data_IF_097023221967
#
_entry.id   IF_097023221967
#
_cell.length_a   1.000
_cell.length_b   1.000
_cell.length_c   1.000
_cell.angle_alpha   90.00
_cell.angle_beta   90.00
_cell.angle_gamma   90.00
#
_symmetry.space_group_name_H-M   'P 1'
#
loop_
_entity.id
_entity.type
_entity.pdbx_description
1 polymer ?
#
# COMPACT_ATOMS: atom_id res chain seq x y z
N UNK A 1 5.52 -10.28 -22.04
CA UNK A 1 6.06 -11.01 -20.87
C UNK A 1 6.16 -9.55 -20.38
N UNK A 2 6.65 -9.09 -20.28
CA UNK A 2 6.97 -7.26 -19.17
C UNK A 2 5.51 -6.70 -19.13
N UNK A 3 4.38 -6.71 -20.20
CA UNK A 3 3.08 -6.31 -20.23
C UNK A 3 2.46 -6.82 -18.95
N UNK A 4 2.57 -8.26 -18.99
CA UNK A 4 2.31 -9.15 -17.56
C UNK A 4 2.51 -9.02 -16.62
N UNK A 5 3.63 -8.44 -16.61
CA UNK A 5 4.03 -8.56 -15.26
C UNK A 5 4.04 -6.86 -15.02
N UNK A 6 3.67 -5.91 -15.45
CA UNK A 6 3.72 -4.80 -15.53
C UNK A 6 2.05 -4.77 -14.67
N UNK A 7 1.19 -5.25 -15.69
CA UNK A 7 -0.39 -5.41 -14.96
C UNK A 7 -0.08 -6.05 -14.00
N UNK A 8 0.31 -7.21 -13.58
CA UNK A 8 0.78 -7.87 -12.06
C UNK A 8 0.68 -6.65 -11.02
N UNK A 9 1.71 -5.68 -11.51
CA UNK A 9 2.50 -4.98 -10.36
C UNK A 9 1.54 -4.14 -9.96
N UNK A 10 0.81 -3.67 -10.98
CA UNK A 10 -0.56 -2.48 -11.06
C UNK A 10 -1.67 -3.31 -10.20
N UNK A 11 -1.97 -4.11 -10.24
CA UNK A 11 -2.87 -4.80 -9.62
C UNK A 11 -2.78 -5.38 -8.14
N UNK A 12 -1.25 -5.70 -8.05
CA UNK A 12 -0.62 -5.92 -6.60
C UNK A 12 -0.35 -4.62 -6.20
N UNK A 13 0.31 -3.44 -6.60
CA UNK A 13 -0.24 -1.88 -5.66
C UNK A 13 -1.33 -1.40 -5.67
N UNK A 14 -2.62 -1.85 -6.05
CA UNK A 14 -3.80 -1.70 -5.95
C UNK A 14 -4.64 -2.06 -4.63
N UNK A 15 -4.10 -3.49 -4.97
CA UNK A 15 -4.92 -4.64 -3.59
C UNK A 15 -4.11 -4.29 -2.18
N UNK A 16 -2.73 -3.86 -2.32
CA UNK A 16 -1.80 -3.06 -1.26
C UNK A 16 -2.58 -1.91 -0.73
N UNK A 17 -2.81 -0.81 -1.46
CA UNK A 17 -3.29 0.34 -1.51
C UNK A 17 -4.88 -0.37 -0.58
N UNK A 18 -5.80 -0.99 -1.25
CA UNK A 18 -6.85 -1.10 -0.44
C UNK A 18 -6.86 -1.68 1.10
N UNK A 19 -5.76 -2.92 1.02
CA UNK A 19 -5.42 -3.27 2.52
C UNK A 19 -5.01 -1.91 3.23
N UNK A 20 -4.14 -1.05 2.61
CA UNK A 20 -3.54 -0.22 3.87
C UNK A 20 -5.03 0.60 4.23
N UNK A 21 -6.13 0.86 3.48
CA UNK A 21 -6.75 1.74 3.87
C UNK A 21 -7.78 1.20 4.86
N UNK A 22 -8.22 -0.25 4.49
CA UNK A 22 -8.94 -0.76 5.20
C UNK A 22 -8.62 -1.20 6.81
N UNK A 23 -7.21 -1.36 6.48
CA UNK A 23 -6.24 -1.28 8.05
C UNK A 23 -6.63 0.40 9.01
N UNK A 24 -6.43 1.09 7.95
CA UNK A 24 -6.52 2.62 8.57
C UNK A 24 -7.84 2.55 9.26
N UNK A 25 -9.00 2.14 8.52
CA UNK A 25 -10.25 1.84 9.41
C UNK A 25 -10.55 0.98 10.27
N UNK A 26 -9.65 0.39 10.82
CA UNK A 26 -9.95 -0.27 12.15
C UNK A 26 -9.74 0.67 12.91
N UNK A 27 -11.09 0.80 13.29
CA UNK A 27 -11.07 1.67 15.06
C UNK A 27 -11.98 1.00 16.02
N UNK A 28 -11.12 0.72 17.33
CA UNK A 28 -11.68 0.08 18.54
C UNK A 28 -12.86 0.90 19.26
N UNK A 29 -14.27 0.77 18.99
CA UNK A 29 -15.39 1.67 19.49
C UNK A 29 -15.65 0.99 21.02
N UNK A 30 -15.20 0.10 21.47
CA UNK A 30 -15.67 -0.52 22.87
C UNK A 30 -14.87 0.74 23.97
N UNK A 31 -15.18 0.97 24.45
CA UNK A 31 -14.63 1.99 25.59
C UNK A 31 -15.01 0.98 26.69
N UNK A 32 -14.27 0.61 27.44
CA UNK A 32 -14.25 -0.03 28.99
C UNK A 32 -14.83 1.44 30.70
N UNK A 33 -15.70 1.42 30.47
CA UNK A 33 -15.39 2.67 31.43
C UNK A 33 -16.12 2.49 33.01
N UNK A 34 -14.81 2.16 33.79
CA UNK A 34 -14.99 2.07 35.32
C UNK A 34 -14.47 3.16 35.61
N UNK A 35 -15.37 4.03 36.86
CA UNK A 35 -14.44 4.89 37.61
C UNK A 35 -13.58 4.69 38.55
N UNK A 36 -12.44 5.28 38.66
CA UNK A 36 -11.78 5.21 39.98
C UNK A 36 -10.97 3.64 39.51
N UNK A 37 -11.38 3.01 39.00
CA UNK A 37 -10.31 1.53 38.33
C UNK A 37 -9.63 1.84 37.64
N UNK A 38 -8.04 1.02 38.12
CA UNK A 38 -7.19 0.57 37.47
C UNK A 38 -7.44 0.16 36.08
N UNK A 39 -8.36 -0.45 35.95
CA UNK A 39 -8.93 -1.51 34.35
C UNK A 39 -9.38 -0.72 33.46
N UNK A 40 -10.04 0.72 33.73
CA UNK A 40 -10.05 1.49 32.86
C UNK A 40 -8.49 2.70 31.90
N UNK A 41 -7.84 2.81 32.78
CA UNK A 41 -6.41 3.10 32.38
C UNK A 41 -6.03 1.95 31.61
N UNK A 42 -5.77 0.82 31.78
CA UNK A 42 -4.99 -0.09 31.49
C UNK A 42 -5.78 -0.08 29.54
N UNK A 43 -7.27 -0.86 29.93
CA UNK A 43 -8.05 -0.74 28.54
C UNK A 43 -8.10 0.01 27.87
N UNK A 44 -7.76 1.64 28.15
CA UNK A 44 -7.24 2.94 27.28
C UNK A 44 -5.83 2.92 26.71
N UNK A 45 -4.82 2.71 27.83
CA UNK A 45 -3.58 2.10 27.52
C UNK A 45 -3.24 1.08 26.18
N UNK A 46 -3.99 0.11 26.29
CA UNK A 46 -4.37 -1.46 25.15
C UNK A 46 -4.33 -0.50 24.23
N UNK A 47 -5.59 0.12 24.04
CA UNK A 47 -6.66 0.21 22.76
C UNK A 47 -5.66 1.10 21.99
N UNK A 48 -4.79 2.23 22.81
CA UNK A 48 -3.60 3.13 21.91
C UNK A 48 -2.65 2.51 21.18
N UNK A 49 -2.21 1.45 22.38
CA UNK A 49 -1.09 0.80 21.48
C UNK A 49 -1.29 -0.48 20.36
N UNK A 50 -2.39 -0.85 20.10
CA UNK A 50 -3.63 -1.51 19.08
C UNK A 50 -3.64 -0.81 18.14
N UNK A 51 -4.26 0.65 18.31
CA UNK A 51 -4.48 1.81 17.42
C UNK A 51 -3.39 1.85 16.44
N UNK A 52 -1.82 2.05 17.51
CA UNK A 52 -0.72 2.58 16.81
C UNK A 52 -0.05 1.69 16.19
N UNK A 53 -0.52 0.14 16.53
CA UNK A 53 0.32 -0.83 15.34
C UNK A 53 -0.45 -1.33 14.38
N UNK A 54 -2.21 -1.24 13.93
CA UNK A 54 -2.48 -1.07 13.04
C UNK A 54 -1.73 0.57 11.86
N UNK A 55 -1.65 1.44 12.34
CA UNK A 55 -1.08 3.06 11.70
C UNK A 55 -0.05 1.85 10.98
N UNK A 56 1.11 1.38 12.21
CA UNK A 56 2.73 0.76 11.44
C UNK A 56 2.19 0.16 10.20
N UNK A 57 1.43 -0.90 10.69
CA UNK A 57 1.02 -2.05 9.46
C UNK A 57 0.69 -1.36 8.30
N UNK A 58 -0.39 -0.62 8.37
CA UNK A 58 -1.51 0.07 7.24
C UNK A 58 -0.27 1.15 6.71
N UNK A 59 0.66 1.62 7.33
CA UNK A 59 1.98 2.83 6.92
C UNK A 59 3.04 1.36 5.91
N UNK A 60 3.22 0.61 6.63
CA UNK A 60 4.24 -0.61 5.64
C UNK A 60 3.93 -1.40 4.61
N UNK A 61 2.29 -1.06 4.70
CA UNK A 61 1.13 -1.73 3.51
C UNK A 61 1.25 -0.75 2.43
N UNK A 62 1.05 0.22 2.59
CA UNK A 62 1.10 1.76 1.74
C UNK A 62 2.21 2.07 1.11
N UNK A 63 3.83 1.61 1.72
CA UNK A 63 4.82 2.04 1.09
C UNK A 63 5.65 0.64 0.39
N UNK A 64 4.80 -0.51 0.11
CA UNK A 64 4.69 -1.86 -0.30
C UNK A 64 3.84 -1.48 -2.01
N UNK A 65 2.77 -1.01 -1.92
CA UNK A 65 1.70 -0.43 -2.86
C UNK A 65 2.50 0.84 -3.66
N UNK A 66 3.58 1.50 -2.96
CA UNK A 66 4.16 2.82 -4.16
C UNK A 66 5.27 2.39 -4.28
N UNK A 67 5.77 1.45 -3.56
CA UNK A 67 7.36 0.45 -4.46
C UNK A 67 6.55 -0.15 -5.24
N UNK A 68 5.52 -0.67 -5.60
CA UNK A 68 4.88 -1.79 -6.55
C UNK A 68 4.42 -0.89 -7.99
N UNK A 69 3.84 0.31 -7.90
CA UNK A 69 3.58 1.31 -8.31
C UNK A 69 4.65 1.96 -9.39
N UNK A 70 5.37 1.95 -8.22
CA UNK A 70 6.80 2.59 -9.26
C UNK A 70 7.58 1.79 -9.91
N UNK A 71 7.80 0.73 -9.54
CA UNK A 71 8.38 -0.63 -10.26
C UNK A 71 7.92 -0.96 -11.71
N UNK A 72 6.24 -0.58 -11.67
CA UNK A 72 5.49 -0.80 -12.65
C UNK A 72 5.78 0.35 -13.94
N UNK A 73 5.76 1.60 -13.26
CA UNK A 73 6.11 3.33 -13.59
C UNK A 73 7.78 2.91 -14.92
N UNK A 74 8.46 2.20 -13.89
CA UNK A 74 9.76 2.21 -14.74
C UNK A 74 9.77 1.27 -15.72
N UNK A 75 9.03 0.25 -15.74
CA UNK A 75 8.96 -0.83 -17.09
C UNK A 75 8.31 -0.05 -18.16
N UNK A 76 7.24 0.57 -17.71
CA UNK A 76 6.74 1.26 -18.65
C UNK A 76 7.27 2.49 -19.47
N UNK A 77 7.72 3.04 -19.25
CA UNK A 77 8.97 4.41 -19.38
C UNK A 77 10.12 3.53 -20.49
N UNK A 78 10.82 1.81 -19.59
CA UNK A 78 11.32 1.65 -20.65
C UNK A 78 10.69 1.08 -21.55
N UNK A 79 9.68 0.60 -21.83
CA UNK A 79 8.60 -0.21 -22.67
C UNK A 79 8.51 1.01 -23.96
N UNK A 80 8.24 2.19 -23.49
CA UNK A 80 8.09 3.37 -24.19
C UNK A 80 9.27 3.80 -25.24
N UNK A 81 10.31 3.57 -24.73
CA UNK A 81 11.91 3.98 -24.98
C UNK A 81 12.42 2.84 -25.77
N UNK A 82 11.86 1.52 -25.71
CA UNK A 82 12.06 0.26 -26.74
C UNK A 82 11.28 0.43 -27.61
N UNK A 83 10.23 0.66 -27.99
CA UNK A 83 9.06 1.03 -28.84
C UNK A 83 9.36 2.48 -29.91
N UNK A 84 9.87 3.20 -28.95
CA UNK A 84 10.27 4.30 -29.92
C UNK A 84 11.53 4.44 -30.63
N UNK A 85 12.13 3.37 -30.31
CA UNK A 85 13.57 3.07 -30.75
C UNK A 85 13.30 2.06 -32.00
N UNK A 86 12.41 1.46 -32.15
CA UNK A 86 12.06 0.44 -33.06
C UNK A 86 11.50 0.98 -34.02
N UNK A 87 10.70 2.18 -33.62
CA UNK A 87 9.65 2.74 -35.11
C UNK A 87 10.70 3.69 -35.35
N UNK A 88 11.48 4.09 -34.54
CA UNK A 88 12.85 4.95 -35.82
C UNK A 88 13.33 3.75 -36.45
N UNK A 89 13.93 3.15 -36.35
CA UNK A 89 14.50 2.05 -37.29
C UNK A 89 13.39 1.44 -38.52
N UNK A 90 12.60 1.26 -37.73
CA UNK A 90 11.29 1.13 -38.74
C UNK A 90 11.03 2.25 -39.92
N UNK A 91 10.72 3.01 -39.35
CA UNK A 91 10.83 4.55 -40.51
C UNK A 91 11.89 4.99 -41.37
N UNK A 92 12.95 4.51 -40.87
CA UNK A 92 14.69 4.87 -41.37
C UNK A 92 15.04 3.51 -42.62
N UNK A 93 13.83 3.18 -43.40
CA UNK A 93 14.70 2.28 -44.55
C UNK A 93 14.20 2.31 -45.74
#
# INVERSE_FOLDING_TARGET
MLQVDQDTLHQLGGALAGHADAIGQITISAAVTMPDSPVQALSTQARDAVIKAYGVIGGNVRQMSEASQSAAKTYEEVDQLFAGQLRRYSSGG
#
